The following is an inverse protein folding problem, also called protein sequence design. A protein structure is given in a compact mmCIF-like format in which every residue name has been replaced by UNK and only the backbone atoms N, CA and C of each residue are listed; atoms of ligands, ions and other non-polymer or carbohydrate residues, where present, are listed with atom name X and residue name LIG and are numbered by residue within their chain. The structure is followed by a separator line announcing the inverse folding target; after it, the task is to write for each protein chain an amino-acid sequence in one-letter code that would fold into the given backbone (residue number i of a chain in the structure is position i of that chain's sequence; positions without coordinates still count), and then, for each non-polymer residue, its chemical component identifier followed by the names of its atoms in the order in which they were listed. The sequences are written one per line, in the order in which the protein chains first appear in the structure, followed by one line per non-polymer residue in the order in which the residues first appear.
data_IF_988021818849
#
_entry.id   IF_988021818849
#
_cell.length_a   1.000
_cell.length_b   1.000
_cell.length_c   1.000
_cell.angle_alpha   90.00
_cell.angle_beta   90.00
_cell.angle_gamma   90.00
#
_symmetry.space_group_name_H-M   'P 1'
#
loop_
_entity.id
_entity.type
_entity.pdbx_description
1 polymer ?
#
# COMPACT_ATOMS: atom_id res chain seq x y z
N UNK A 1 15.88 1.70 17.87
CA UNK A 1 15.66 2.57 16.61
C UNK A 1 14.74 3.72 16.50
N UNK A 2 15.05 5.04 17.00
CA UNK A 2 14.07 6.11 17.05
C UNK A 2 13.68 6.86 15.73
N UNK A 3 12.20 6.38 15.82
CA UNK A 3 11.77 7.34 14.67
C UNK A 3 11.50 8.66 14.63
N UNK A 4 12.05 9.10 15.68
CA UNK A 4 12.28 11.17 15.59
C UNK A 4 13.35 11.04 14.62
N UNK A 5 14.18 10.49 14.56
CA UNK A 5 15.63 10.88 14.08
C UNK A 5 15.52 10.72 12.69
N UNK A 6 14.58 9.62 12.03
CA UNK A 6 14.22 9.57 10.51
C UNK A 6 13.48 10.69 9.82
N UNK A 7 14.12 11.08 8.99
CA UNK A 7 13.74 11.95 7.62
C UNK A 7 12.51 11.06 6.73
N UNK A 8 12.41 9.77 6.56
CA UNK A 8 11.91 8.88 5.83
C UNK A 8 11.16 7.52 7.12
N UNK A 9 10.01 7.43 6.76
CA UNK A 9 9.50 6.41 7.32
C UNK A 9 8.64 5.88 6.48
N UNK A 10 9.52 4.05 6.23
CA UNK A 10 8.46 2.71 5.52
C UNK A 10 7.58 1.81 6.43
N UNK A 11 6.61 2.27 6.39
CA UNK A 11 5.69 1.31 6.82
C UNK A 11 5.11 0.19 5.91
N UNK A 12 5.60 -0.95 6.34
CA UNK A 12 5.39 -2.22 6.05
C UNK A 12 3.85 -3.05 6.22
N UNK A 13 2.85 -3.13 5.78
CA UNK A 13 1.83 -3.40 5.88
C UNK A 13 1.61 -5.10 5.41
N UNK A 14 1.53 -6.08 6.27
CA UNK A 14 1.64 -7.85 6.18
C UNK A 14 -0.23 -7.21 5.35
N UNK A 15 -0.56 -8.93 4.48
CA UNK A 15 -1.75 -9.03 3.93
C UNK A 15 -2.59 -9.14 5.33
N UNK A 16 -2.48 -9.98 6.49
CA UNK A 16 -3.17 -10.19 7.61
C UNK A 16 -3.49 -9.40 8.43
N UNK A 17 -2.59 -8.03 8.25
CA UNK A 17 -2.64 -6.77 9.04
C UNK A 17 -3.71 -5.99 8.48
N UNK A 18 -3.90 -6.06 6.75
CA UNK A 18 -5.23 -4.92 6.48
C UNK A 18 -6.17 -5.85 5.83
N UNK A 19 -6.30 -7.30 5.55
CA UNK A 19 -7.48 -7.90 5.52
C UNK A 19 -7.78 -9.29 6.63
N UNK A 20 -8.75 -9.07 6.90
CA UNK A 20 -8.83 -10.15 8.08
C UNK A 20 -9.71 -11.76 7.79
N UNK A 21 -9.20 -12.47 8.36
CA UNK A 21 -9.88 -13.92 7.75
C UNK A 21 -10.76 -14.36 6.96
N UNK A 22 -12.00 -13.42 6.76
CA UNK A 22 -13.50 -13.28 5.98
C UNK A 22 -12.91 -12.57 4.98
N UNK A 23 -11.69 -12.42 4.85
CA UNK A 23 -11.51 -11.68 3.71
C UNK A 23 -11.94 -9.70 3.28
N UNK A 24 -11.81 -9.56 4.20
CA UNK A 24 -12.71 -8.13 4.55
C UNK A 24 -11.54 -7.31 5.03
N UNK A 25 -11.43 -5.97 4.65
CA UNK A 25 -10.71 -5.37 4.36
C UNK A 25 -11.04 -3.93 5.99
N UNK A 26 -9.86 -4.49 6.92
CA UNK A 26 -9.66 -3.60 8.09
C UNK A 26 -9.75 -2.57 8.47
N UNK A 27 -10.69 -1.55 7.84
CA UNK A 27 -11.00 -0.28 7.85
C UNK A 27 -10.62 0.19 8.81
N UNK A 28 -11.28 -0.33 10.56
CA UNK A 28 -11.15 1.13 11.65
C UNK A 28 -9.75 0.50 11.97
N UNK A 29 -8.90 -0.34 11.80
CA UNK A 29 -7.59 -0.39 11.92
C UNK A 29 -6.90 0.27 11.46
N UNK A 30 -6.81 0.51 9.77
CA UNK A 30 -6.37 1.18 9.10
C UNK A 30 -6.76 2.58 9.02
N UNK A 31 -7.92 3.05 9.75
CA UNK A 31 -8.38 4.38 9.88
C UNK A 31 -7.51 4.89 10.88
N UNK A 32 -7.18 4.12 12.01
CA UNK A 32 -6.42 4.60 13.79
C UNK A 32 -4.57 4.31 12.85
N UNK A 33 -4.53 3.84 12.15
CA UNK A 33 -2.92 4.02 11.25
C UNK A 33 -2.63 5.24 10.63
N UNK A 34 -4.22 5.73 10.04
CA UNK A 34 -3.91 6.77 9.14
C UNK A 34 -3.95 8.16 9.97
N UNK A 35 -4.68 8.38 11.40
CA UNK A 35 -4.43 8.83 12.20
C UNK A 35 -3.02 9.77 12.89
N UNK A 36 -2.51 8.10 13.38
CA UNK A 36 -1.12 8.55 13.65
C UNK A 36 0.26 8.75 12.51
N UNK A 37 -0.22 8.28 11.23
CA UNK A 37 0.39 9.22 9.86
C UNK A 37 0.19 10.43 10.11
N UNK A 38 -1.09 11.19 10.35
CA UNK A 38 -1.35 12.30 9.39
C UNK A 38 -0.50 13.23 10.77
N UNK A 39 0.15 12.81 11.85
CA UNK A 39 0.70 13.68 12.81
C UNK A 39 2.25 13.79 12.59
N UNK A 40 2.74 12.37 11.94
CA UNK A 40 4.42 12.52 11.66
C UNK A 40 4.04 12.51 10.23
N UNK A 41 3.24 13.12 9.50
CA UNK A 41 3.44 13.25 8.08
C UNK A 41 3.86 14.93 7.75
N UNK A 42 3.60 15.40 8.78
CA UNK A 42 3.87 17.11 9.15
C UNK A 42 5.18 17.34 8.85
N UNK A 43 5.91 16.36 9.50
CA UNK A 43 7.55 16.78 9.22
C UNK A 43 8.65 15.76 8.27
N UNK A 44 7.77 14.63 8.24
CA UNK A 44 8.66 13.06 7.61
C UNK A 44 7.43 12.89 6.28
N UNK A 45 8.36 12.38 5.38
CA UNK A 45 8.12 11.77 4.81
C UNK A 45 7.65 10.30 4.89
N UNK A 46 6.45 9.88 4.06
CA UNK A 46 5.55 8.24 4.66
C UNK A 46 5.84 7.85 3.38
N UNK A 47 6.21 6.37 3.88
CA UNK A 47 6.11 5.63 2.81
C UNK A 47 5.34 4.88 3.20
N UNK A 48 4.29 3.73 2.48
CA UNK A 48 3.30 2.51 3.08
C UNK A 48 3.45 1.76 2.09
N UNK A 49 3.86 0.24 2.13
CA UNK A 49 4.36 -0.87 1.46
C UNK A 49 3.21 -1.68 1.73
N UNK A 50 2.47 -2.61 1.00
CA UNK A 50 1.05 -3.26 1.12
C UNK A 50 0.62 -4.34 0.34
N UNK A 51 0.33 -5.65 1.45
CA UNK A 51 0.12 -6.52 0.20
C UNK A 51 -1.64 -6.65 0.79
N UNK A 52 -2.08 -7.87 0.36
CA UNK A 52 -3.51 -8.42 0.03
C UNK A 52 -4.28 -8.44 -0.65
N UNK A 53 -3.67 -7.82 -2.12
CA UNK A 53 -4.53 -7.85 -2.98
C UNK A 53 -5.06 -9.22 -3.56
N UNK A 54 -4.36 -10.26 -3.23
CA UNK A 54 -4.87 -11.92 -3.63
C UNK A 54 -6.34 -11.68 -2.40
N UNK A 55 -5.98 -11.69 -1.07
CA UNK A 55 -7.18 -11.94 -0.29
C UNK A 55 -8.39 -11.27 -0.30
N UNK A 56 -8.09 -9.79 -0.85
CA UNK A 56 -9.53 -9.28 -1.37
C UNK A 56 -10.48 -9.42 -2.58
N UNK A 57 -9.24 -9.67 -4.11
CA UNK A 57 -9.79 -10.32 -5.13
C UNK A 57 -10.24 -11.82 -4.69
N UNK A 58 -9.85 -13.03 -3.97
CA UNK A 58 -10.43 -13.73 -3.73
C UNK A 58 -12.13 -13.78 -3.24
N UNK A 59 -12.15 -12.85 -2.19
CA UNK A 59 -13.13 -12.14 -1.50
C UNK A 59 -14.18 -11.89 -2.16
N UNK A 60 -13.81 -10.81 -3.78
CA UNK A 60 -14.51 -10.13 -4.52
C UNK A 60 -15.24 -11.49 -5.61
N UNK A 61 -14.38 -12.08 -5.80
CA UNK A 61 -14.46 -13.18 -6.82
C UNK A 61 -15.77 -14.30 -5.94
N UNK A 62 -15.69 -13.96 -4.61
CA UNK A 62 -16.32 -15.46 -3.78
C UNK A 62 -15.43 -16.98 -4.49
N UNK A 63 -14.43 -16.64 -4.25
CA UNK A 63 -12.96 -18.16 -4.46
C UNK A 63 -13.52 -18.63 -2.80
N UNK A 64 -13.78 -19.83 -2.93
CA UNK A 64 -13.14 -20.44 -1.33
C UNK A 64 -12.35 -21.26 -1.15
N UNK A 65 -11.34 -21.22 -2.16
CA UNK A 65 -10.03 -21.99 -2.27
C UNK A 65 -8.62 -21.40 -1.61
N UNK A 66 -8.18 -21.37 -0.59
CA UNK A 66 -7.08 -21.30 0.39
C UNK A 66 -6.09 -21.36 -0.40
N UNK A 67 -6.25 -22.46 -1.97
CA UNK A 67 -4.76 -22.14 -2.28
C UNK A 67 -5.09 -22.54 -4.32
N UNK A 68 -4.52 -21.50 -4.87
CA UNK A 68 -4.67 -21.33 -6.08
C UNK A 68 -3.56 -21.31 -6.70
N UNK A 69 -3.45 -21.82 -7.94
CA UNK A 69 -1.96 -22.10 -8.98
C UNK A 69 -1.74 -20.25 -8.84
N UNK A 70 -0.29 -20.35 -9.24
CA UNK A 70 0.03 -19.01 -9.22
C UNK A 70 -0.12 -17.97 -10.91
N UNK A 71 -0.60 -18.69 -11.44
CA UNK A 71 -1.55 -17.94 -12.65
C UNK A 71 -2.83 -17.54 -12.19
N UNK A 72 -3.48 -18.42 -11.97
CA UNK A 72 -4.74 -17.66 -11.17
C UNK A 72 -4.57 -16.27 -10.05
N UNK A 73 -3.25 -16.50 -9.16
CA UNK A 73 -3.30 -15.97 -8.30
C UNK A 73 -2.86 -14.63 -8.28
N UNK A 74 -1.92 -14.79 -9.62
CA UNK A 74 -1.50 -13.55 -10.46
C UNK A 74 -2.82 -12.38 -11.12
N UNK A 75 -4.18 -13.18 -11.54
CA UNK A 75 -5.12 -12.83 -11.81
C UNK A 75 -6.33 -12.03 -11.14
N UNK A 76 -6.65 -12.95 -9.79
CA UNK A 76 -6.79 -12.52 -8.94
C UNK A 76 -6.07 -11.82 -7.67
N UNK A 77 -4.98 -11.44 -7.90
CA UNK A 77 -4.60 -9.87 -7.60
C UNK A 77 -4.72 -8.73 -7.89
N UNK A 78 -4.65 -8.48 -9.85
CA UNK A 78 -5.03 -7.61 -9.97
C UNK A 78 -6.18 -7.10 -10.37
N UNK A 79 -7.28 -8.17 -10.41
CA UNK A 79 -8.95 -7.26 -9.53
C UNK A 79 -8.56 -7.31 -8.52
N UNK A 80 -8.22 -7.94 -7.13
CA UNK A 80 -7.84 -7.59 -5.58
C UNK A 80 -6.83 -5.93 -5.48
N UNK A 81 -6.43 -5.33 -6.40
CA UNK A 81 -5.53 -4.59 -6.33
C UNK A 81 -6.20 -3.58 -6.31
N UNK A 82 -7.47 -3.45 -7.59
CA UNK A 82 -7.99 -1.77 -7.33
C UNK A 82 -9.39 -1.70 -6.09
N UNK A 83 -9.24 -2.75 -5.56
CA UNK A 83 -9.80 -2.69 -4.29
C UNK A 83 -8.95 -2.71 -3.29
N UNK A 84 -8.06 -3.40 -3.05
CA UNK A 84 -7.13 -2.51 -1.94
C UNK A 84 -6.63 -0.90 -2.08
N UNK A 85 -5.92 -0.69 -3.19
CA UNK A 85 -6.03 1.00 -3.41
C UNK A 85 -7.04 1.73 -3.41
N UNK A 86 -8.21 1.49 -3.45
CA UNK A 86 -9.95 1.88 -3.85
C UNK A 86 -9.96 2.15 -2.22
N UNK A 87 -9.96 1.16 -1.01
CA UNK A 87 -10.25 1.38 0.09
C UNK A 87 -8.87 1.84 0.61
N UNK A 88 -7.64 2.14 0.58
CA UNK A 88 -6.70 3.29 1.45
C UNK A 88 -6.56 4.57 0.76
N UNK A 89 -7.48 4.68 -0.92
CA UNK A 89 -7.70 6.09 -1.02
C UNK A 89 -8.46 6.80 0.03
N UNK A 90 -9.51 6.12 -0.01
CA UNK A 90 -10.99 6.52 0.29
C UNK A 90 -10.69 6.78 1.98
N UNK A 91 -10.24 5.77 2.69
CA UNK A 91 -9.93 6.34 3.76
C UNK A 91 -8.95 7.27 4.05
N UNK A 92 -7.64 7.86 3.63
CA UNK A 92 -6.57 8.57 3.10
C UNK A 92 -7.07 9.97 3.18
N UNK A 93 -8.20 10.17 1.95
CA UNK A 93 -9.26 11.05 1.66
C UNK A 93 -9.72 11.95 2.91
N UNK A 94 -10.48 10.92 3.42
CA UNK A 94 -11.02 11.44 4.57
C UNK A 94 -10.27 12.24 5.58
N UNK A 95 -9.07 12.09 5.72
CA UNK A 95 -7.96 13.18 6.36
C UNK A 95 -7.36 13.92 5.37
N UNK A 96 -8.06 14.37 4.32
CA UNK A 96 -7.39 15.16 3.41
C UNK A 96 -5.81 14.75 2.95
N UNK A 97 -5.48 13.79 3.18
CA UNK A 97 -4.21 13.06 2.15
C UNK A 97 -4.18 12.37 1.22
N UNK A 98 -3.58 12.86 0.30
CA UNK A 98 -3.12 12.69 -1.25
C UNK A 98 -2.48 11.45 -0.76
N UNK A 99 -2.61 10.65 -1.89
CA UNK A 99 -2.04 9.04 -2.09
C UNK A 99 -1.50 8.78 -3.66
N UNK A 100 -0.27 8.37 -3.89
CA UNK A 100 -0.05 7.64 -5.29
C UNK A 100 0.46 6.57 -4.96
N UNK A 101 0.29 5.52 -6.53
CA UNK A 101 0.46 3.96 -6.05
C UNK A 101 1.95 4.03 -7.21
N UNK A 102 2.54 2.93 -6.59
CA UNK A 102 3.89 2.89 -7.27
C UNK A 102 3.60 1.23 -7.14
N UNK A 103 4.11 1.23 -8.38
CA UNK A 103 4.12 -0.74 -8.38
C UNK A 103 5.76 -0.84 -8.82
N UNK A 104 6.24 -1.54 -8.27
CA UNK A 104 7.27 -1.86 -8.21
C UNK A 104 7.68 -3.62 -8.69
N UNK A 105 8.56 -3.84 -9.55
CA UNK A 105 9.08 -5.14 -9.54
C UNK A 105 10.53 -5.24 -9.10
N UNK A 106 10.97 -6.67 -8.84
CA UNK A 106 13.04 -6.92 -8.74
C UNK A 106 13.61 -6.00 -9.74
N UNK A 107 13.43 -6.35 -10.83
CA UNK A 107 14.19 -5.66 -11.92
C UNK A 107 14.05 -4.05 -12.04
N UNK A 108 13.56 -3.44 -11.40
CA UNK A 108 13.33 -1.80 -11.40
C UNK A 108 14.21 -1.64 -10.64
N UNK A 109 14.29 -2.56 -9.35
CA UNK A 109 15.58 -2.25 -8.54
C UNK A 109 16.96 -2.17 -9.01
N UNK A 110 17.06 -3.78 -9.79
CA UNK A 110 18.46 -4.07 -9.85
C UNK A 110 19.36 -2.82 -11.30
N UNK A 111 18.23 -2.66 -11.87
CA UNK A 111 18.61 -1.81 -13.35
C UNK A 111 18.76 -0.08 -12.46
N UNK A 112 19.71 0.10 -12.71
CA UNK A 112 19.86 1.62 -12.59
C UNK A 112 19.39 2.56 -13.14
N UNK A 113 18.98 1.99 -14.10
CA UNK A 113 17.97 4.01 -15.01
C UNK A 113 16.85 3.33 -13.81
N UNK A 114 16.62 2.55 -14.34
CA UNK A 114 15.16 2.09 -13.70
C UNK A 114 14.69 2.44 -12.09
N UNK A 115 15.71 2.31 -11.39
CA UNK A 115 15.88 2.41 -10.03
C UNK A 115 16.10 3.92 -10.03
N UNK A 116 16.68 4.87 -11.22
CA UNK A 116 16.66 6.10 -10.47
C UNK A 116 15.37 6.89 -10.95
N UNK A 117 14.10 6.31 -11.94
CA UNK A 117 12.89 6.48 -12.37
C UNK A 117 12.31 6.88 -11.26
N UNK A 118 12.35 5.85 -10.59
CA UNK A 118 11.50 5.32 -9.13
C UNK A 118 11.76 6.27 -8.05
N UNK A 119 13.20 6.27 -8.28
CA UNK A 119 13.59 7.28 -6.74
C UNK A 119 13.33 8.86 -7.24
N UNK A 120 12.95 9.43 -8.66
CA UNK A 120 12.15 10.45 -8.70
C UNK A 120 11.02 10.58 -9.07
N UNK A 121 10.35 9.19 -9.13
CA UNK A 121 8.73 9.37 -8.99
C UNK A 121 8.52 9.23 -7.98
N UNK A 122 9.31 8.62 -6.55
CA UNK A 122 9.02 8.89 -5.17
C UNK A 122 9.24 10.42 -4.65
N UNK A 123 9.91 11.18 -5.01
CA UNK A 123 10.64 12.11 -4.99
C UNK A 123 9.18 13.48 -5.31
N UNK A 124 9.21 13.89 -6.75
CA UNK A 124 7.87 14.15 -6.95
C UNK A 124 6.42 13.96 -6.38
N UNK A 125 5.85 12.24 -5.33
CA UNK A 125 4.88 12.36 -4.83
C UNK A 125 5.22 13.13 -3.80
N UNK A 126 6.75 13.00 -3.18
CA UNK A 126 6.90 13.92 -2.03
C UNK A 126 6.47 15.27 -1.97
N UNK A 127 7.01 15.73 -3.47
CA UNK A 127 6.71 17.34 -3.56
C UNK A 127 5.08 17.73 -3.77
N UNK A 128 4.68 16.85 -4.23
CA UNK A 128 3.02 16.89 -4.48
C UNK A 128 2.92 16.49 -3.03
N UNK A 129 2.88 16.36 -2.01
CA UNK A 129 2.50 15.97 -0.68
C UNK A 129 1.46 15.14 -0.81
N UNK A 130 1.83 13.96 -1.09
CA UNK A 130 1.29 13.10 -1.21
C UNK A 130 1.96 11.91 -0.97
N UNK A 131 1.50 10.70 -0.63
CA UNK A 131 2.11 9.71 0.30
C UNK A 131 1.91 8.54 -0.91
N UNK A 132 3.22 7.78 -1.07
CA UNK A 132 3.37 6.87 -2.21
C UNK A 132 3.37 5.47 -1.70
#
# INVERSE_FOLDING_TARGET
MQIKNSKIIVIKLGSSTVVDNKGKFKKKWVNSLIKDIKEYNKEKKIVIVTSGAIALGQKYLKIKKKRIKLEMSQAVAAIGQIHLVSEFQKLFEKFKIKTGQILISPDDTEQRKRALNIRSTFNNLFTLKAIP
#
